data_IF_963309582685
#
_entry.id   IF_963309582685
#
_cell.length_a   1.000
_cell.length_b   1.000
_cell.length_c   1.000
_cell.angle_alpha   90.00
_cell.angle_beta   90.00
_cell.angle_gamma   90.00
#
_symmetry.space_group_name_H-M   'P 1'
#
loop_
_entity.id
_entity.type
_entity.pdbx_description
1 polymer ?
#
# COMPACT_ATOMS: atom_id res chain seq x y z
N UNK A 1 -4.00 -1.31 0.94
CA UNK A 1 -3.39 -2.25 0.56
C UNK A 1 -3.40 -3.50 0.26
N UNK A 2 -4.32 -3.91 -0.38
CA UNK A 2 -4.58 -5.71 -0.83
C UNK A 2 -5.07 -4.85 -2.58
N UNK A 3 -4.46 -4.00 -2.96
CA UNK A 3 -4.16 -3.64 -4.46
C UNK A 3 -6.01 -3.80 -5.53
N UNK A 4 -6.90 -3.49 -4.39
CA UNK A 4 -8.33 -4.04 -4.73
C UNK A 4 -8.73 -2.71 -6.06
N UNK A 5 -9.07 -2.84 -7.29
CA UNK A 5 -9.06 -1.90 -8.00
C UNK A 5 -10.47 -1.03 -7.75
N UNK A 6 -11.26 -1.74 -6.82
CA UNK A 6 -12.54 -0.96 -6.85
C UNK A 6 -12.62 -1.28 -5.15
N UNK A 7 -13.60 0.24 -4.82
CA UNK A 7 -13.57 -0.07 -2.82
C UNK A 7 -15.25 0.94 -3.58
N UNK A 8 -15.76 1.62 -2.34
CA UNK A 8 -16.63 2.34 -2.04
C UNK A 8 -16.92 2.79 -0.83
N UNK A 9 -18.31 3.39 -0.70
CA UNK A 9 -18.91 3.76 0.21
C UNK A 9 -20.63 3.37 0.48
N UNK A 10 -20.32 2.62 1.62
CA UNK A 10 -22.03 2.11 2.14
C UNK A 10 -22.37 2.88 3.37
N UNK A 11 -24.04 3.22 3.26
CA UNK A 11 -24.58 3.36 4.35
C UNK A 11 -25.54 2.26 4.59
N UNK A 12 -25.31 2.13 6.01
CA UNK A 12 -26.13 0.70 6.59
C UNK A 12 -26.43 0.68 7.61
N UNK A 13 -27.47 -0.35 8.36
CA UNK A 13 -28.06 -0.22 9.33
C UNK A 13 -27.15 -0.59 10.25
N UNK A 14 -27.04 -0.09 11.98
CA UNK A 14 -26.12 -0.69 12.87
C UNK A 14 -26.53 -2.11 13.33
N UNK A 15 -25.72 -3.09 13.13
CA UNK A 15 -26.46 -4.64 13.61
C UNK A 15 -25.80 -4.80 15.10
N UNK A 16 -26.71 -5.44 15.99
CA UNK A 16 -26.75 -5.31 17.66
C UNK A 16 -25.49 -5.85 18.15
N UNK A 17 -24.86 -7.00 17.21
CA UNK A 17 -23.79 -7.61 17.80
C UNK A 17 -22.65 -8.27 17.02
N UNK A 18 -23.08 -7.36 15.82
CA UNK A 18 -21.62 -8.02 14.81
C UNK A 18 -21.45 -6.35 14.12
N UNK A 19 -19.63 -5.96 14.03
CA UNK A 19 -19.61 -5.29 13.70
C UNK A 19 -19.88 -4.70 12.04
N UNK A 20 -20.35 -3.65 11.20
CA UNK A 20 -20.49 -3.33 10.06
C UNK A 20 -20.97 -4.62 9.03
N UNK A 21 -22.41 -5.58 9.58
CA UNK A 21 -22.85 -6.24 9.21
C UNK A 21 -24.45 -6.19 9.07
N UNK A 22 -24.55 -4.29 9.32
CA UNK A 22 -26.38 -4.05 8.96
C UNK A 22 -26.85 -4.31 7.82
N UNK A 23 -27.78 -4.32 7.64
CA UNK A 23 -28.56 -3.89 6.32
C UNK A 23 -27.91 -3.07 5.45
N UNK A 24 -27.77 -3.21 3.80
CA UNK A 24 -27.24 -2.07 3.12
C UNK A 24 -28.57 -1.23 2.87
N UNK A 25 -28.39 -0.02 2.98
CA UNK A 25 -29.60 1.29 2.32
C UNK A 25 -28.68 1.33 1.11
N UNK A 26 -27.79 2.01 1.00
CA UNK A 26 -27.44 2.87 0.00
C UNK A 26 -25.76 2.64 -0.23
N UNK A 27 -25.33 2.47 -1.27
CA UNK A 27 -24.09 2.06 -1.80
C UNK A 27 -23.39 2.51 -3.00
N UNK A 28 -22.36 2.80 -3.17
CA UNK A 28 -21.68 3.85 -3.55
C UNK A 28 -20.30 3.28 -4.57
N UNK A 29 -20.13 2.38 -5.61
CA UNK A 29 -19.17 1.78 -5.79
C UNK A 29 -18.34 2.28 -6.63
N UNK A 30 -17.32 2.28 -6.86
CA UNK A 30 -16.13 3.32 -7.38
C UNK A 30 -14.50 2.83 -7.74
N UNK A 31 -14.62 2.87 -8.91
CA UNK A 31 -12.29 3.16 -9.28
C UNK A 31 -11.64 3.80 -8.32
N UNK A 32 -10.30 2.75 -7.74
CA UNK A 32 -9.72 3.02 -7.12
C UNK A 32 -8.76 3.31 -8.22
N UNK A 33 -7.97 4.58 -8.33
CA UNK A 33 -7.31 5.02 -9.39
C UNK A 33 -5.99 4.53 -8.94
N UNK A 34 -4.95 4.03 -10.08
CA UNK A 34 -4.01 3.73 -9.83
C UNK A 34 -2.75 4.51 -9.87
N UNK A 35 -2.17 3.70 -8.11
CA UNK A 35 -0.93 4.70 -7.84
C UNK A 35 -1.65 5.94 -6.67
N UNK A 36 -2.76 5.89 -6.13
CA UNK A 36 -3.63 6.72 -4.94
C UNK A 36 -3.11 6.12 -3.89
N UNK A 37 -2.57 7.19 -3.05
CA UNK A 37 -1.94 7.27 -1.72
C UNK A 37 -3.44 7.30 -0.73
N UNK A 38 -3.15 6.86 0.41
CA UNK A 38 -4.79 6.35 1.35
C UNK A 38 -5.03 8.05 1.47
N UNK A 39 -4.18 9.06 1.75
CA UNK A 39 -4.79 10.00 2.22
C UNK A 39 -5.45 11.02 1.04
N UNK A 40 -5.32 10.76 -0.27
CA UNK A 40 -5.99 11.19 -1.12
C UNK A 40 -6.97 10.67 -1.30
N UNK A 41 -7.21 8.99 -1.10
CA UNK A 41 -8.32 8.19 -1.23
C UNK A 41 -9.30 8.32 0.13
N UNK A 42 -9.07 8.80 0.56
CA UNK A 42 -10.12 9.10 2.32
C UNK A 42 -10.78 10.45 2.30
N UNK A 43 -9.92 11.22 1.50
CA UNK A 43 -10.93 12.83 1.10
C UNK A 43 -11.63 12.90 -0.15
N UNK A 44 -11.39 11.54 -1.06
CA UNK A 44 -12.67 11.25 -1.89
C UNK A 44 -13.43 10.69 -1.48
N UNK A 45 -12.92 9.22 -0.70
CA UNK A 45 -14.05 8.89 -0.17
C UNK A 45 -15.10 9.66 0.94
N UNK A 46 -14.52 10.18 1.31
CA UNK A 46 -14.46 11.57 2.79
C UNK A 46 -15.90 12.10 1.82
N UNK A 47 -15.90 12.66 0.61
CA UNK A 47 -16.76 13.67 0.05
C UNK A 47 -18.04 12.90 -0.55
N UNK A 48 -17.77 11.70 -1.29
CA UNK A 48 -18.61 10.74 -1.49
C UNK A 48 -19.50 10.37 -0.89
N UNK A 49 -18.88 9.83 0.86
CA UNK A 49 -19.53 9.61 1.73
C UNK A 49 -20.55 10.43 2.73
N UNK A 50 -20.44 12.08 2.17
CA UNK A 50 -21.17 13.09 2.67
C UNK A 50 -22.15 13.09 1.74
N UNK A 51 -21.80 13.02 0.42
CA UNK A 51 -22.73 13.45 -0.42
C UNK A 51 -23.70 12.64 -0.52
N UNK A 52 -23.48 11.00 -0.01
CA UNK A 52 -24.53 9.48 -0.43
C UNK A 52 -25.12 9.89 1.25
N UNK A 53 -24.27 10.08 1.74
CA UNK A 53 -25.15 10.20 3.50
C UNK A 53 -26.40 11.57 2.99
N UNK A 54 -26.02 12.62 2.65
CA UNK A 54 -27.31 13.29 2.15
C UNK A 54 -28.70 13.23 1.56
N UNK A 55 -27.91 12.53 0.36
CA UNK A 55 -29.03 12.07 -0.29
C UNK A 55 -30.00 10.55 0.00
N UNK A 56 -29.48 9.58 1.25
CA UNK A 56 -29.72 8.64 1.52
C UNK A 56 -30.71 9.21 2.73
N UNK A 57 -30.83 10.30 3.48
CA UNK A 57 -31.16 10.59 4.52
C UNK A 57 -32.62 11.73 3.94
N UNK A 58 -32.45 12.19 2.21
CA UNK A 58 -33.67 12.71 1.73
C UNK A 58 -34.46 11.63 1.50
N UNK A 59 -34.21 10.53 0.86
CA UNK A 59 -34.69 9.69 0.64
C UNK A 59 -34.80 8.24 1.71
N UNK A 60 -35.12 8.32 2.78
CA UNK A 60 -34.87 7.24 3.82
C UNK A 60 -35.79 6.30 3.77
N UNK A 61 -37.24 6.84 3.85
CA UNK A 61 -38.44 5.56 4.35
C UNK A 61 -38.01 4.93 2.69
N UNK A 62 -38.00 5.42 1.99
CA UNK A 62 -38.20 4.87 0.47
C UNK A 62 -36.63 3.53 0.19
N UNK A 63 -35.53 4.27 0.19
CA UNK A 63 -34.27 3.30 0.50
C UNK A 63 -34.27 2.00 1.67
N UNK A 64 -34.60 2.63 2.78
CA UNK A 64 -34.82 1.73 3.79
C UNK A 64 -35.73 0.35 3.47
N UNK A 65 -36.98 0.50 3.19
CA UNK A 65 -37.78 -0.19 2.10
C UNK A 65 -37.35 -1.41 1.73
N UNK A 66 -36.65 -1.17 0.48
CA UNK A 66 -35.49 -1.49 -0.50
C UNK A 66 -34.24 -1.89 0.58
N UNK A 67 -33.82 -1.92 1.58
CA UNK A 67 -32.40 -1.87 2.39
C UNK A 67 -32.19 -3.73 2.56
N UNK A 68 -30.97 -4.18 1.86
CA UNK A 68 -31.06 -5.55 1.62
C UNK A 68 -29.95 -6.08 2.73
N UNK A 69 -29.98 -7.94 3.23
CA UNK A 69 -28.85 -8.07 3.74
C UNK A 69 -27.70 -8.35 3.37
N UNK A 70 -26.17 -8.45 3.67
CA UNK A 70 -25.53 -8.43 2.91
C UNK A 70 -25.29 -10.21 2.95
N UNK A 71 -24.12 -10.39 1.43
CA UNK A 71 -23.87 -11.60 1.40
C UNK A 71 -22.59 -12.61 2.25
N UNK A 72 -23.08 -13.11 3.00
CA UNK A 72 -22.18 -13.44 4.32
C UNK A 72 -20.66 -14.31 3.69
N UNK A 73 -20.92 -14.77 2.06
CA UNK A 73 -20.18 -15.87 1.33
C UNK A 73 -19.10 -14.42 1.11
N UNK A 74 -19.44 -13.34 0.72
CA UNK A 74 -18.17 -12.06 0.68
C UNK A 74 -17.77 -11.33 1.55
N UNK A 75 -17.86 -11.80 2.93
CA UNK A 75 -17.62 -10.84 3.82
C UNK A 75 -16.02 -10.97 3.74
N UNK A 76 -15.39 -9.98 4.09
CA UNK A 76 -14.38 -9.65 4.47
C UNK A 76 -13.42 -8.96 5.43
N UNK A 77 -12.43 -9.02 6.46
CA UNK A 77 -12.19 -8.61 7.65
C UNK A 77 -10.87 -7.27 7.26
N UNK A 78 -11.57 -6.17 7.46
CA UNK A 78 -10.16 -5.37 7.79
C UNK A 78 -9.49 -5.35 8.73
N UNK A 79 -8.30 -5.48 9.42
CA UNK A 79 -8.14 -5.65 10.51
C UNK A 79 -7.68 -4.38 10.91
N UNK A 80 -8.26 -4.30 12.10
CA UNK A 80 -7.20 -3.33 13.27
C UNK A 80 -5.62 -2.74 12.72
N UNK A 81 -5.21 -1.76 12.37
CA UNK A 81 -3.80 -1.09 12.15
C UNK A 81 -2.64 -1.07 12.99
N UNK A 82 -1.81 -2.31 13.25
CA UNK A 82 -0.54 -2.15 13.97
C UNK A 82 0.68 -1.83 13.34
N UNK A 83 1.59 -1.48 14.09
CA UNK A 83 2.98 -1.58 14.00
C UNK A 83 3.09 -2.46 13.05
N UNK A 84 3.27 -3.72 12.92
CA UNK A 84 3.57 -4.85 12.38
C UNK A 84 3.03 -4.96 10.54
N UNK A 85 2.13 -4.48 10.56
CA UNK A 85 1.28 -3.80 9.04
C UNK A 85 2.16 -3.20 7.82
N UNK A 86 2.98 -2.79 8.24
CA UNK A 86 3.89 -1.64 7.42
C UNK A 86 5.11 -2.42 7.20
N UNK A 87 5.47 -3.49 7.72
CA UNK A 87 6.53 -3.89 7.67
C UNK A 87 6.96 -4.36 6.67
N UNK A 88 8.11 -4.39 6.04
CA UNK A 88 8.08 -5.45 5.21
C UNK A 88 9.05 -6.51 5.16
N UNK A 89 8.63 -7.33 4.73
CA UNK A 89 9.27 -8.92 4.93
C UNK A 89 9.49 -9.48 3.52
N UNK A 90 11.23 -9.12 3.48
CA UNK A 90 11.86 -8.91 1.93
C UNK A 90 11.24 -10.73 1.10
N UNK A 91 11.20 -11.47 2.52
CA UNK A 91 11.03 -12.71 1.79
C UNK A 91 9.54 -13.08 0.94
N UNK A 92 8.72 -12.96 1.71
CA UNK A 92 7.07 -12.66 1.19
C UNK A 92 6.68 -11.74 0.55
N UNK A 93 6.70 -10.34 0.90
CA UNK A 93 6.61 -9.07 -0.15
C UNK A 93 6.76 -9.31 -1.36
N UNK A 94 6.13 -9.29 -2.61
CA UNK A 94 6.67 -8.97 -3.62
C UNK A 94 6.87 -7.32 -3.66
N UNK A 95 7.52 -6.16 -4.88
CA UNK A 95 7.64 -5.19 -5.39
C UNK A 95 6.15 -4.44 -5.12
N UNK A 96 5.09 -4.80 -6.07
CA UNK A 96 3.84 -4.50 -5.41
C UNK A 96 3.48 -5.10 -4.60
N UNK A 97 3.39 -5.65 -3.49
CA UNK A 97 3.28 -5.61 -1.94
C UNK A 97 3.60 -4.34 -1.47
N UNK A 98 5.01 -4.02 -1.59
CA UNK A 98 5.90 -3.24 -0.92
C UNK A 98 5.72 -2.09 -1.32
N UNK A 99 5.36 -1.52 -2.84
CA UNK A 99 4.35 -0.18 -3.16
C UNK A 99 2.85 -0.26 -2.40
N UNK A 100 2.42 -1.16 -2.24
CA UNK A 100 1.17 -0.83 -2.09
C UNK A 100 0.96 -0.56 -0.37
N UNK A 101 1.88 -1.32 0.22
CA UNK A 101 1.83 -0.97 1.70
C UNK A 101 2.81 0.56 1.90
N UNK A 102 3.52 0.72 1.28
CA UNK A 102 3.91 2.22 0.68
C UNK A 102 2.64 3.31 0.38
N UNK A 103 1.65 2.97 -0.58
CA UNK A 103 0.71 3.71 -0.85
C UNK A 103 -0.42 3.87 0.25
N UNK A 104 -0.20 2.98 0.84
CA UNK A 104 -1.72 2.66 2.29
C UNK A 104 -1.02 3.31 3.63
N UNK A 105 0.40 3.16 3.56
CA UNK A 105 0.68 3.71 4.95
C UNK A 105 1.65 5.15 5.36
N UNK A 106 2.11 5.43 3.57
CA UNK A 106 2.98 6.46 3.51
C UNK A 106 4.52 6.23 4.00
N UNK A 107 4.66 7.25 4.94
CA UNK A 107 6.29 7.50 5.41
C UNK A 107 6.58 6.33 6.80
N UNK A 108 5.42 5.60 7.34
CA UNK A 108 5.44 4.53 8.37
C UNK A 108 5.71 2.87 7.94
N UNK A 109 5.90 3.14 6.69
CA UNK A 109 6.69 1.82 6.57
C UNK A 109 8.17 1.62 6.80
N UNK A 110 8.26 0.97 7.65
CA UNK A 110 9.40 -0.04 8.53
C UNK A 110 9.75 -1.04 7.21
N UNK A 111 11.33 -0.99 7.66
CA UNK A 111 12.08 -2.58 7.62
C UNK A 111 12.07 -2.81 8.89
N UNK A 112 11.73 -4.26 9.29
CA UNK A 112 12.02 -4.63 10.63
C UNK A 112 13.54 -4.91 11.00
N UNK A 113 14.04 -4.91 9.64
CA UNK A 113 15.54 -5.49 10.03
C UNK A 113 16.49 -4.35 10.57
N UNK A 114 16.42 -3.44 10.07
CA UNK A 114 17.05 -1.92 10.19
C UNK A 114 16.30 -0.98 10.33
N UNK A 115 15.82 -0.23 11.85
CA UNK A 115 14.92 1.42 11.36
C UNK A 115 14.99 2.06 10.38
N UNK A 116 15.07 1.49 8.92
CA UNK A 116 15.45 2.05 7.95
C UNK A 116 13.96 2.55 7.37
N UNK A 117 13.21 3.78 6.42
CA UNK A 117 12.45 3.90 6.39
C UNK A 117 12.76 4.43 5.02
N UNK A 118 11.50 3.66 4.06
CA UNK A 118 11.90 4.03 2.62
C UNK A 118 10.78 5.03 2.06
N UNK A 119 11.59 6.29 0.63
CA UNK A 119 10.58 7.30 0.35
C UNK A 119 10.65 7.10 -1.11
N UNK A 120 9.82 7.95 -1.18
CA UNK A 120 10.00 8.52 -3.33
C UNK A 120 10.43 6.53 -4.19
N UNK A 121 9.42 5.62 -3.74
CA UNK A 121 9.33 4.61 -4.15
C UNK A 121 8.36 4.41 -5.52
N UNK A 122 9.50 4.06 -6.55
CA UNK A 122 8.26 3.87 -8.11
C UNK A 122 7.49 2.86 -7.92
N UNK A 123 6.40 3.22 -8.60
CA UNK A 123 5.79 2.11 -9.07
C UNK A 123 6.39 0.87 -10.06
N UNK A 124 6.60 -0.46 -9.42
CA UNK A 124 7.03 -1.54 -10.04
C UNK A 124 6.49 -2.16 -11.50
N UNK A 125 5.65 -1.40 -11.84
CA UNK A 125 4.74 -1.58 -12.80
C UNK A 125 5.09 -1.07 -14.30
N UNK A 126 5.61 0.34 -13.62
CA UNK A 126 6.59 0.91 -15.00
C UNK A 126 7.69 0.79 -15.18
N UNK A 127 8.63 -0.45 -14.41
CA UNK A 127 9.73 -0.88 -15.01
C UNK A 127 9.98 -1.39 -15.47
N UNK A 128 10.96 -1.17 -16.79
CA UNK A 128 11.58 -2.40 -17.97
C UNK A 128 12.01 -3.26 -17.12
N UNK A 129 11.30 -4.60 -17.08
CA UNK A 129 11.91 -5.84 -16.35
C UNK A 129 13.21 -6.39 -17.43
N UNK A 130 13.09 -6.13 -18.60
CA UNK A 130 14.91 -6.52 -19.60
C UNK A 130 16.11 -5.88 -18.70
N UNK A 131 15.89 -4.94 -17.94
CA UNK A 131 17.05 -4.36 -17.39
C UNK A 131 17.23 -5.03 -16.22
N UNK A 132 16.93 -6.11 -15.52
CA UNK A 132 17.56 -6.99 -14.71
C UNK A 132 17.69 -8.29 -14.85
N UNK A 133 18.15 -8.81 -15.93
CA UNK A 133 18.88 -9.88 -15.98
C UNK A 133 20.22 -10.69 -15.32
N UNK A 134 21.03 -10.01 -15.04
CA UNK A 134 22.12 -9.67 -14.09
C UNK A 134 21.91 -10.15 -11.82
N UNK A 135 20.26 -10.05 -11.96
CA UNK A 135 20.54 -10.37 -10.46
C UNK A 135 19.46 -11.27 -10.45
N UNK A 136 18.74 -12.22 -11.79
CA UNK A 136 17.95 -13.36 -11.68
C UNK A 136 18.27 -14.56 -10.54
N UNK A 137 17.77 -14.92 -9.79
CA UNK A 137 17.94 -15.56 -8.24
C UNK A 137 18.58 -15.26 -7.29
N UNK A 138 18.98 -13.78 -7.43
CA UNK A 138 19.36 -13.28 -6.26
C UNK A 138 18.46 -13.47 -4.64
N UNK A 139 18.73 -13.59 -3.55
CA UNK A 139 17.96 -13.47 -2.40
C UNK A 139 17.04 -12.35 -2.19
N UNK A 140 15.54 -12.45 -2.10
CA UNK A 140 15.35 -11.26 -1.38
C UNK A 140 16.03 -10.51 -0.37
N UNK A 141 15.70 -8.84 -0.38
CA UNK A 141 16.54 -7.90 0.58
C UNK A 141 18.19 -7.77 -0.12
N UNK A 142 18.64 -8.41 -1.11
CA UNK A 142 19.84 -7.87 -2.24
C UNK A 142 19.67 -6.61 -2.83
N UNK A 143 20.68 -6.06 -2.43
CA UNK A 143 20.74 -4.21 -2.85
C UNK A 143 21.42 -4.44 -4.14
N UNK A 144 20.69 -3.67 -5.36
CA UNK A 144 21.27 -3.54 -6.67
C UNK A 144 21.78 -2.35 -6.83
N UNK A 145 22.86 -2.09 -7.13
CA UNK A 145 23.25 -1.05 -7.75
C UNK A 145 23.44 -0.39 -9.35
N UNK A 146 22.91 0.44 -9.81
CA UNK A 146 23.09 0.66 -10.48
C UNK A 146 22.29 0.63 -11.79
N UNK A 147 20.83 1.68 -11.10
CA UNK A 147 19.96 1.80 -12.53
C UNK A 147 20.35 3.43 -13.12
N UNK A 148 21.22 3.07 -13.77
CA UNK A 148 21.84 3.79 -14.46
C UNK A 148 21.05 5.09 -15.08
N UNK A 149 20.42 6.47 -14.28
CA UNK A 149 20.42 7.67 -14.85
C UNK A 149 19.36 8.28 -13.22
N UNK A 150 18.85 7.08 -12.52
CA UNK A 150 18.06 7.31 -11.56
C UNK A 150 18.09 7.86 -10.00
N UNK A 151 19.50 7.40 -9.46
CA UNK A 151 19.61 8.12 -8.10
C UNK A 151 19.07 7.49 -6.91
N UNK A 152 18.78 6.03 -7.45
CA UNK A 152 17.66 4.93 -6.70
C UNK A 152 18.58 3.74 -6.58
N UNK A 153 18.91 2.86 -5.47
CA UNK A 153 18.41 1.60 -5.09
C UNK A 153 17.40 0.63 -5.93
N UNK A 154 18.03 -0.47 -6.25
CA UNK A 154 17.08 -1.55 -6.21
C UNK A 154 16.93 -2.68 -5.21
N UNK A 155 15.86 -2.68 -4.78
CA UNK A 155 16.24 -3.81 -3.89
C UNK A 155 15.37 -5.48 -4.28
N UNK A 156 15.72 -6.68 -4.05
CA UNK A 156 14.99 -8.02 -4.65
C UNK A 156 14.42 -8.20 -3.86
N UNK A 157 12.98 -8.49 -4.00
CA UNK A 157 11.75 -9.37 -3.43
C UNK A 157 11.69 -10.58 -3.39
N UNK A 158 10.26 -11.11 -3.06
CA UNK A 158 9.97 -12.05 -3.28
C UNK A 158 9.66 -12.27 -4.95
N UNK A 159 9.57 -13.37 -5.30
CA UNK A 159 9.05 -14.23 -6.97
C UNK A 159 9.88 -13.16 -8.03
N UNK A 160 11.22 -12.95 -7.30
CA UNK A 160 12.33 -12.20 -8.05
C UNK A 160 12.06 -10.74 -8.93
N UNK A 161 10.98 -10.10 -7.92
CA UNK A 161 10.45 -8.72 -8.27
C UNK A 161 11.40 -7.88 -7.41
N UNK A 162 11.41 -6.47 -8.28
CA UNK A 162 12.55 -5.62 -7.78
C UNK A 162 11.76 -3.99 -7.40
N UNK A 163 11.53 -3.46 -6.17
CA UNK A 163 11.89 -2.82 -6.04
C UNK A 163 12.63 -1.29 -5.57
N UNK A 164 12.53 -0.20 -6.23
CA UNK A 164 12.73 0.73 -6.85
C UNK A 164 12.85 2.22 -5.67
N UNK A 165 13.94 2.40 -5.12
CA UNK A 165 13.97 3.37 -4.04
C UNK A 165 14.93 4.69 -4.08
N UNK A 166 14.29 5.65 -4.04
CA UNK A 166 15.03 7.14 -4.34
C UNK A 166 15.32 7.68 -2.77
N UNK A 167 14.89 7.30 -1.89
CA UNK A 167 15.54 7.80 -0.61
C UNK A 167 15.31 7.00 0.55
N UNK A 168 15.89 7.12 1.67
CA UNK A 168 16.59 6.38 2.40
C UNK A 168 16.63 6.95 3.97
N UNK A 169 15.53 6.76 4.76
CA UNK A 169 15.83 7.18 6.54
C UNK A 169 16.55 6.57 7.36
N UNK A 170 17.52 6.47 8.02
CA UNK A 170 17.77 5.95 9.15
C UNK A 170 17.04 6.76 10.54
N UNK A 171 16.31 5.76 11.31
CA UNK A 171 15.93 6.52 12.49
C UNK A 171 17.28 7.23 13.06
N UNK A 172 16.69 8.27 13.31
CA UNK A 172 17.86 9.42 14.30
C UNK A 172 17.93 9.92 13.32
N UNK A 173 18.25 9.63 11.86
CA UNK A 173 19.07 10.60 10.73
C UNK A 173 17.97 11.49 10.20
N UNK A 174 18.43 12.37 9.23
CA UNK A 174 17.56 13.18 8.12
C UNK A 174 18.00 12.41 6.94
N UNK A 175 16.28 12.20 5.96
CA UNK A 175 16.53 11.25 5.03
C UNK A 175 17.00 12.28 3.72
N UNK A 176 18.04 11.05 3.27
CA UNK A 176 19.10 11.37 2.65
C UNK A 176 18.64 10.91 0.93
N UNK A 177 19.27 10.75 -0.01
CA UNK A 177 19.21 10.17 -1.19
C UNK A 177 19.31 8.66 -1.19
N UNK A 178 18.88 7.72 -1.68
CA UNK A 178 19.77 6.18 -1.87
C UNK A 178 21.16 6.18 -2.33
N UNK A 179 21.62 7.02 -2.88
CA UNK A 179 22.71 7.24 -3.97
C UNK A 179 23.74 7.76 -2.56
N UNK A 180 23.44 8.29 -1.81
CA UNK A 180 24.20 8.75 -0.07
C UNK A 180 23.96 7.93 0.59
N UNK A 181 23.06 7.22 0.71
CA UNK A 181 22.69 6.22 1.73
C UNK A 181 23.76 5.07 1.64
N UNK A 182 23.83 4.39 0.09
CA UNK A 182 25.03 3.47 -0.29
C UNK A 182 26.11 4.27 0.15
N UNK A 183 26.65 5.43 -0.07
CA UNK A 183 28.43 5.61 -0.15
C UNK A 183 28.50 5.97 1.14
N UNK A 184 27.57 7.04 2.44
CA UNK A 184 27.69 7.19 3.28
C UNK A 184 27.72 5.95 4.81
N UNK A 185 27.20 4.84 3.99
CA UNK A 185 27.33 3.70 4.69
C UNK A 185 28.32 2.45 4.37
N UNK A 186 28.63 2.73 3.28
CA UNK A 186 29.54 2.00 2.35
C UNK A 186 29.32 0.42 2.31
N UNK A 187 28.08 0.85 1.36
CA UNK A 187 26.74 -0.72 1.31
C UNK A 187 27.47 -1.50 0.06
N UNK A 188 27.87 -2.81 -0.18
CA UNK A 188 28.62 -2.89 -1.33
C UNK A 188 27.63 -3.98 -1.93
N UNK A 189 27.43 -3.92 -3.53
CA UNK A 189 26.77 -4.45 -4.62
C UNK A 189 26.20 -6.21 -4.06
N UNK A 190 25.22 -6.29 -3.98
CA UNK A 190 25.05 -7.50 -3.55
C UNK A 190 24.88 -8.04 -1.91
N UNK A 191 25.04 -6.81 -1.24
CA UNK A 191 24.88 -6.99 0.04
C UNK A 191 23.18 -6.93 0.29
N UNK A 192 23.13 -7.82 1.14
CA UNK A 192 21.56 -7.78 2.00
C UNK A 192 21.22 -7.18 2.93
N UNK A 193 20.23 -6.23 3.09
CA UNK A 193 19.47 -5.62 3.79
C UNK A 193 19.61 -6.41 5.27
N UNK A 194 20.24 -6.77 6.11
CA UNK A 194 20.23 -7.49 6.89
C UNK A 194 20.23 -6.59 8.47
#
# INVERSE_FOLDING_TARGET
>A
MNNDKVGGVTIQELHPKVMDAGKIINQKIMDIPQDIYRADLEKIFGDVGGNILIETLKNYSELKEKAYCQDESKVSYAPKLDKNISVIDWNKDTAADIYSKFRAFGDKNNSKILSIHFYDIFNPEKLNRDEHKEFKGANPGTILFNWKSSNSIGIVCSHDTIINIKKVRVEGKSTVSAYDFVNGYSITQGQMLI
#
